data_IF_102629151349
#
_entry.id   IF_102629151349
#
_cell.length_a   1.000
_cell.length_b   1.000
_cell.length_c   1.000
_cell.angle_alpha   90.00
_cell.angle_beta   90.00
_cell.angle_gamma   90.00
#
_symmetry.space_group_name_H-M   'P 1'
#
loop_
_entity.id
_entity.type
_entity.pdbx_description
1 polymer ?
#
# COMPACT_ATOMS: atom_id res chain seq x y z
N UNK A 1 4.63 -10.93 11.14
CA UNK A 1 5.89 -10.15 11.37
C UNK A 1 7.08 -9.91 9.84
N UNK A 2 6.76 -10.48 8.48
CA UNK A 2 7.41 -9.82 7.48
C UNK A 2 7.81 -8.30 7.91
N UNK A 3 6.75 -7.61 7.37
CA UNK A 3 6.74 -5.89 7.28
C UNK A 3 7.75 -5.54 8.28
N UNK A 4 7.42 -6.10 9.62
CA UNK A 4 8.03 -5.43 11.14
C UNK A 4 9.59 -5.99 10.57
N UNK A 5 9.97 -6.69 10.37
CA UNK A 5 11.51 -7.49 9.98
C UNK A 5 12.06 -7.36 9.02
N UNK A 6 11.24 -5.99 8.00
CA UNK A 6 11.74 -5.41 6.54
C UNK A 6 11.40 -4.17 7.12
N UNK A 7 11.74 -3.83 8.28
CA UNK A 7 11.41 -2.20 8.27
C UNK A 7 10.58 -1.64 7.18
N UNK A 8 9.39 -2.49 6.68
CA UNK A 8 8.18 -2.29 5.72
C UNK A 8 7.35 -1.83 6.05
N UNK A 9 6.19 -0.82 5.50
CA UNK A 9 5.28 -0.09 5.24
C UNK A 9 4.05 -1.05 4.65
N UNK A 10 2.89 -1.14 5.45
CA UNK A 10 2.02 -1.36 4.39
C UNK A 10 0.84 -0.18 3.95
N UNK A 11 0.63 -0.16 2.94
CA UNK A 11 0.02 1.49 2.04
C UNK A 11 -1.14 0.60 1.13
N UNK A 12 -2.67 1.03 1.77
CA UNK A 12 -4.03 0.83 1.32
C UNK A 12 -4.09 2.15 0.95
N UNK A 13 -4.78 1.64 -0.66
CA UNK A 13 -5.59 3.43 -1.22
C UNK A 13 -6.98 2.69 -1.55
N UNK A 14 -7.78 3.92 -0.19
CA UNK A 14 -8.76 3.57 0.29
C UNK A 14 -9.13 4.82 -0.83
N UNK A 15 -9.19 5.87 -1.16
CA UNK A 15 -9.22 6.88 -2.42
C UNK A 15 -10.58 6.87 -3.17
N UNK A 16 -10.75 5.32 -3.60
CA UNK A 16 -11.63 5.10 -4.83
C UNK A 16 -13.08 4.41 -4.09
N UNK A 17 -12.69 4.36 -2.76
CA UNK A 17 -14.04 3.64 -1.85
C UNK A 17 -14.96 4.71 -1.34
N UNK A 18 -16.26 4.53 -2.15
CA UNK A 18 -17.35 5.69 -1.40
C UNK A 18 -17.52 5.91 0.16
N UNK A 19 -17.55 7.19 0.34
CA UNK A 19 -17.60 7.53 2.46
C UNK A 19 -17.84 6.20 3.10
N UNK A 20 -19.42 6.11 2.42
CA UNK A 20 -20.09 4.76 3.63
C UNK A 20 -19.35 3.69 3.54
N UNK A 21 -19.06 2.93 2.40
CA UNK A 21 -18.43 1.43 2.75
C UNK A 21 -16.80 1.88 3.03
N UNK A 22 -16.10 2.78 2.76
CA UNK A 22 -14.82 3.23 3.55
C UNK A 22 -15.58 3.21 4.98
N UNK A 23 -16.09 4.00 5.41
CA UNK A 23 -16.37 4.06 6.80
C UNK A 23 -17.01 2.43 7.53
N UNK A 24 -17.73 1.82 7.46
CA UNK A 24 -18.74 0.96 7.79
C UNK A 24 -17.87 -0.54 7.54
N UNK A 25 -16.96 -0.36 6.79
CA UNK A 25 -16.54 -1.74 5.89
C UNK A 25 -14.85 -1.75 5.92
N UNK A 26 -14.40 -1.02 4.97
CA UNK A 26 -12.65 -1.16 5.19
C UNK A 26 -12.16 0.16 6.62
N UNK A 27 -12.73 0.62 7.10
CA UNK A 27 -11.78 1.39 8.27
C UNK A 27 -11.97 0.40 9.49
N UNK A 28 -13.01 -0.11 9.87
CA UNK A 28 -12.93 -1.54 10.74
C UNK A 28 -12.13 -2.37 10.59
N UNK A 29 -12.26 -2.89 9.29
CA UNK A 29 -11.51 -4.23 8.63
C UNK A 29 -9.52 -3.59 8.95
N UNK A 30 -9.47 -2.58 8.07
CA UNK A 30 -8.02 -2.31 8.43
C UNK A 30 -7.07 -2.02 10.02
N UNK A 31 -8.26 -1.20 10.82
CA UNK A 31 -7.89 -1.12 12.32
C UNK A 31 -7.53 -2.74 12.75
N UNK A 32 -8.49 -3.98 12.48
CA UNK A 32 -8.20 -5.17 13.26
C UNK A 32 -6.83 -5.61 12.63
N UNK A 33 -6.36 -4.73 11.81
CA UNK A 33 -4.59 -5.63 10.77
C UNK A 33 -4.17 -5.68 11.92
N UNK A 34 -3.07 -7.15 12.22
CA UNK A 34 -2.00 -6.81 13.39
C UNK A 34 -0.64 -5.84 12.77
N UNK A 35 -0.81 -5.29 11.60
CA UNK A 35 0.10 -4.79 11.39
C UNK A 35 -0.49 -2.76 10.81
N UNK A 36 0.84 -2.17 11.19
CA UNK A 36 0.68 -0.59 10.83
C UNK A 36 0.16 -0.34 9.71
N UNK A 37 -1.09 0.32 9.03
CA UNK A 37 -1.43 0.87 7.43
C UNK A 37 -1.62 1.92 7.32
N UNK A 38 -0.85 2.57 6.88
CA UNK A 38 -1.13 3.47 5.80
C UNK A 38 -2.25 4.03 4.81
N UNK A 39 -2.40 4.90 4.97
CA UNK A 39 -3.76 4.72 4.36
C UNK A 39 -3.97 6.45 3.59
N UNK A 40 -4.13 5.76 2.28
CA UNK A 40 -4.24 6.94 1.50
C UNK A 40 -6.32 7.55 1.06
N UNK A 41 -6.29 8.68 1.43
CA UNK A 41 -7.79 9.10 1.06
C UNK A 41 -7.36 9.89 -0.11
N UNK A 42 -6.78 11.07 -0.63
CA UNK A 42 -6.61 11.58 -1.83
C UNK A 42 -6.55 10.63 -2.99
N UNK A 43 -7.43 10.90 -3.83
CA UNK A 43 -6.94 10.24 -5.22
C UNK A 43 -5.68 11.00 -6.17
N UNK A 44 -5.54 12.42 -6.32
CA UNK A 44 -4.63 12.72 -6.83
C UNK A 44 -3.29 11.80 -6.24
N UNK A 45 -3.19 12.09 -5.17
CA UNK A 45 -1.93 11.32 -4.16
C UNK A 45 -1.77 10.03 -5.15
N UNK A 46 -2.62 9.02 -5.18
CA UNK A 46 -2.53 7.81 -5.42
C UNK A 46 -2.24 7.55 -6.52
N UNK A 47 -3.05 8.30 -7.60
CA UNK A 47 -2.59 8.26 -9.16
C UNK A 47 -0.84 8.81 -9.47
N UNK A 48 -0.23 9.31 -8.17
CA UNK A 48 1.11 10.07 -8.67
C UNK A 48 2.20 8.35 -8.36
N UNK A 49 1.77 7.68 -7.07
CA UNK A 49 2.81 6.65 -6.72
C UNK A 49 2.04 5.57 -7.24
N UNK A 50 1.32 5.05 -7.51
CA UNK A 50 0.88 3.86 -8.44
C UNK A 50 0.77 3.74 -9.84
N UNK A 51 1.80 2.62 -10.44
CA UNK A 51 2.11 2.68 -12.03
C UNK A 51 0.56 2.44 -12.58
N UNK A 52 0.31 3.23 -13.58
CA UNK A 52 -0.76 2.86 -14.55
C UNK A 52 -1.58 1.59 -14.87
N UNK A 53 -0.38 0.43 -14.57
CA UNK A 53 -0.45 -0.86 -15.09
C UNK A 53 -0.30 -1.52 -13.99
N UNK A 54 -1.18 -2.60 -13.89
CA UNK A 54 -1.16 -3.77 -13.40
C UNK A 54 -1.69 -3.74 -11.94
N UNK A 55 -3.38 -3.65 -11.70
CA UNK A 55 -4.14 -3.60 -10.69
C UNK A 55 -3.86 -4.93 -9.50
N UNK A 56 -3.24 -5.74 -10.25
CA UNK A 56 -3.29 -7.27 -9.29
C UNK A 56 -2.17 -7.82 -9.23
N UNK A 57 -0.55 -6.75 -9.16
CA UNK A 57 0.56 -6.82 -8.54
C UNK A 57 0.43 -6.10 -7.49
N UNK A 58 1.33 -6.82 -6.59
CA UNK A 58 2.16 -5.48 -5.52
C UNK A 58 2.91 -4.80 -5.92
N UNK A 59 2.92 -3.90 -5.68
CA UNK A 59 3.94 -2.72 -5.71
C UNK A 59 5.17 -2.38 -4.43
N UNK A 60 5.95 -2.96 -4.62
CA UNK A 60 7.39 -2.92 -3.70
C UNK A 60 8.03 -1.75 -4.20
N UNK A 61 8.35 -0.25 -3.26
CA UNK A 61 8.95 0.69 -3.40
C UNK A 61 10.31 0.53 -2.31
N UNK A 62 11.21 1.08 -3.30
CA UNK A 62 12.70 0.67 -2.33
C UNK A 62 12.45 2.02 -2.01
N UNK A 63 13.35 2.59 -0.41
CA UNK A 63 13.83 3.70 -0.47
C UNK A 63 14.93 3.90 0.26
N UNK A 64 15.75 4.50 -0.04
CA UNK A 64 17.15 4.56 0.82
C UNK A 64 17.21 6.76 1.14
N UNK A 65 17.30 6.97 2.22
CA UNK A 65 17.66 8.02 3.14
C UNK A 65 16.30 8.94 2.51
N UNK A 66 15.34 8.39 3.10
CA UNK A 66 13.52 9.14 2.24
C UNK A 66 13.39 9.38 1.01
N UNK A 67 14.51 8.62 -0.17
CA UNK A 67 14.28 9.06 -1.68
C UNK A 67 13.89 7.53 -2.15
N UNK A 68 12.95 7.86 -3.35
CA UNK A 68 12.75 6.60 -3.69
C UNK A 68 14.07 5.83 -4.37
N UNK A 69 14.58 4.72 -4.57
CA UNK A 69 15.40 4.66 -5.38
C UNK A 69 15.61 3.53 -6.34
N UNK A 70 14.01 2.71 -6.17
CA UNK A 70 13.27 1.89 -7.25
C UNK A 70 12.07 1.13 -6.47
N UNK A 71 11.51 0.92 -7.97
CA UNK A 71 10.20 0.13 -7.70
C UNK A 71 9.96 -0.70 -8.93
N UNK A 72 9.42 -1.54 -7.83
CA UNK A 72 9.02 -3.55 -8.05
C UNK A 72 7.77 -3.08 -8.79
N UNK A 73 7.40 -4.36 -9.26
CA UNK A 73 6.21 -4.99 -9.72
C UNK A 73 6.21 -6.33 -9.75
N UNK A 74 5.62 -7.08 -8.39
CA UNK A 74 6.05 -8.37 -7.71
C UNK A 74 4.54 -9.01 -7.98
N UNK A 75 4.68 -10.06 -7.97
CA UNK A 75 3.34 -11.00 -8.15
C UNK A 75 3.38 -12.08 -7.61
N UNK A 76 4.18 -11.65 -6.06
CA UNK A 76 4.16 -12.79 -4.77
C UNK A 76 4.96 -11.95 -3.84
N UNK A 77 4.82 -12.99 -2.68
CA UNK A 77 5.55 -11.95 -1.56
C UNK A 77 7.41 -12.61 -2.28
N UNK A 78 7.54 -13.76 -3.04
CA UNK A 78 8.67 -14.76 -2.79
C UNK A 78 9.53 -13.72 -3.63
N UNK A 79 9.15 -13.23 -4.61
CA UNK A 79 9.93 -12.11 -5.78
C UNK A 79 10.21 -10.95 -5.06
N UNK A 80 9.64 -10.47 -3.42
CA UNK A 80 10.15 -9.40 -3.09
C UNK A 80 11.70 -9.50 -2.89
N UNK A 81 12.51 -11.00 -2.89
CA UNK A 81 13.63 -11.34 -2.47
C UNK A 81 14.21 -12.12 -3.62
#
# INVERSE_FOLDING_TARGET
EFLEQHKTMFIADISPMPVVIRNTFALPDLKKSPFSVLLIYDKKLANRIKPKENSDNIILVLLKDKKVTDIKVIHNIQEAF
#
